data_IF_291729257901
#
_entry.id   IF_291729257901
#
_cell.length_a   1.000
_cell.length_b   1.000
_cell.length_c   1.000
_cell.angle_alpha   90.00
_cell.angle_beta   90.00
_cell.angle_gamma   90.00
#
_symmetry.space_group_name_H-M   'P 1'
#
loop_
_entity.id
_entity.type
_entity.pdbx_description
1 polymer ?
#
# COMPACT_ATOMS: atom_id res chain seq x y z
N UNK A 1 -9.46 -38.13 6.83
CA UNK A 1 -9.11 -38.83 5.64
C UNK A 1 -9.63 -39.37 4.43
N UNK A 2 -11.16 -39.78 4.84
CA UNK A 2 -12.11 -40.44 4.47
C UNK A 2 -12.18 -39.73 3.04
N UNK A 3 -12.50 -38.05 3.07
CA UNK A 3 -13.09 -36.85 2.76
C UNK A 3 -11.81 -36.20 2.41
N UNK A 4 -10.81 -36.77 1.93
CA UNK A 4 -9.36 -36.21 1.56
C UNK A 4 -9.65 -35.30 -0.09
N UNK A 5 -10.22 -36.17 -0.96
CA UNK A 5 -10.65 -35.09 -2.11
C UNK A 5 -11.35 -34.07 -1.85
N UNK A 6 -12.06 -33.91 -1.08
CA UNK A 6 -13.00 -33.38 -1.21
C UNK A 6 -12.60 -31.69 -0.60
N UNK A 7 -11.43 -31.85 0.71
CA UNK A 7 -10.73 -30.69 1.27
C UNK A 7 -9.54 -29.96 -0.01
N UNK A 8 -8.92 -31.25 -0.91
CA UNK A 8 -8.50 -30.24 -2.05
C UNK A 8 -9.19 -29.84 -3.04
N UNK A 9 -10.70 -30.15 -3.43
CA UNK A 9 -11.25 -29.52 -3.95
C UNK A 9 -11.66 -28.23 -3.73
N UNK A 10 -12.68 -28.32 -2.05
CA UNK A 10 -12.53 -27.23 -1.30
C UNK A 10 -11.30 -26.30 -1.27
N UNK A 11 -10.32 -26.71 -1.03
CA UNK A 11 -9.32 -25.66 -1.19
C UNK A 11 -9.04 -25.07 -2.42
N UNK A 12 -8.73 -26.36 -3.35
CA UNK A 12 -8.46 -25.73 -5.03
C UNK A 12 -9.88 -24.59 -5.15
N UNK A 13 -10.99 -24.64 -5.26
CA UNK A 13 -11.60 -24.01 -5.24
C UNK A 13 -11.64 -22.27 -4.64
N UNK A 14 -11.38 -22.52 -3.20
CA UNK A 14 -11.04 -21.18 -2.58
C UNK A 14 -9.66 -20.25 -3.23
N UNK A 15 -9.05 -21.32 -3.39
CA UNK A 15 -7.39 -20.76 -4.03
C UNK A 15 -8.14 -20.27 -5.23
N UNK A 16 -8.42 -20.97 -6.28
CA UNK A 16 -8.81 -20.00 -7.51
C UNK A 16 -10.08 -18.73 -7.53
N UNK A 17 -10.90 -18.72 -6.41
CA UNK A 17 -11.36 -17.36 -6.19
C UNK A 17 -10.30 -16.72 -5.52
N UNK A 18 -9.64 -16.77 -4.84
CA UNK A 18 -8.76 -15.62 -4.13
C UNK A 18 -7.73 -15.00 -5.29
N UNK A 19 -6.90 -16.48 -6.56
CA UNK A 19 -6.50 -15.44 -7.29
C UNK A 19 -7.14 -14.62 -7.95
N UNK A 20 -8.48 -14.55 -7.98
CA UNK A 20 -9.52 -13.77 -9.28
C UNK A 20 -9.71 -12.53 -8.16
N UNK A 21 -9.98 -12.98 -6.70
CA UNK A 21 -9.91 -11.33 -5.93
C UNK A 21 -8.20 -10.80 -6.11
N UNK A 22 -7.57 -11.59 -5.47
CA UNK A 22 -6.16 -10.24 -6.15
C UNK A 22 -6.24 -9.87 -7.34
N UNK A 23 -6.55 -9.99 -8.09
CA UNK A 23 -6.46 -9.56 -9.40
C UNK A 23 -7.76 -7.76 -9.59
N UNK A 24 -8.34 -7.72 -8.48
CA UNK A 24 -9.14 -6.91 -8.25
C UNK A 24 -8.32 -5.92 -6.98
N UNK A 25 -7.43 -6.30 -6.19
CA UNK A 25 -6.98 -5.54 -5.29
C UNK A 25 -6.43 -4.14 -6.15
N UNK A 26 -6.83 -3.18 -5.16
CA UNK A 26 -6.48 -1.46 -5.33
C UNK A 26 -6.00 -1.18 -4.58
N UNK A 27 -4.87 -0.06 -4.46
CA UNK A 27 -4.18 0.67 -3.44
C UNK A 27 -5.35 2.02 -3.25
N UNK A 28 -5.46 2.38 -1.66
CA UNK A 28 -6.12 3.81 -1.50
C UNK A 28 -5.25 3.99 -0.17
N UNK A 29 -4.57 4.89 -0.74
CA UNK A 29 -3.82 6.00 -0.46
C UNK A 29 -4.53 7.56 0.46
N UNK A 30 -5.78 7.90 -0.08
CA UNK A 30 -6.75 8.71 0.22
C UNK A 30 -6.58 8.63 2.49
N UNK A 31 -6.09 9.96 2.96
CA UNK A 31 -6.39 9.85 4.36
C UNK A 31 -7.90 10.08 4.74
N UNK A 32 -8.49 10.92 4.28
CA UNK A 32 -10.58 10.40 4.53
C UNK A 32 -10.85 9.52 4.11
N UNK A 33 -10.12 8.20 3.42
CA UNK A 33 -11.06 7.13 3.13
C UNK A 33 -10.71 6.08 4.47
N UNK A 34 -9.33 6.68 5.59
CA UNK A 34 -10.02 6.16 6.61
C UNK A 34 -11.05 6.31 8.13
N UNK A 35 -11.67 7.19 7.76
CA UNK A 35 -13.01 8.18 8.29
C UNK A 35 -14.16 7.31 7.83
N UNK A 36 -15.31 7.48 8.78
CA UNK A 36 -16.78 7.44 7.74
C UNK A 36 -17.23 8.29 7.32
N UNK A 37 -18.20 8.25 6.16
CA UNK A 37 -18.65 9.09 5.51
C UNK A 37 -19.08 10.48 6.32
N UNK A 38 -19.69 9.86 6.85
CA UNK A 38 -20.62 11.02 8.08
C UNK A 38 -19.92 11.46 8.86
N UNK A 39 -18.82 11.09 9.41
CA UNK A 39 -17.80 11.84 9.66
C UNK A 39 -18.01 13.57 9.62
N UNK A 40 -16.98 14.33 11.35
CA UNK A 40 -17.24 15.81 10.60
C UNK A 40 -16.03 16.06 9.81
N UNK A 41 -15.13 15.69 9.60
CA UNK A 41 -13.76 15.90 9.17
C UNK A 41 -14.36 15.11 7.76
N UNK A 42 -14.85 14.13 7.33
CA UNK A 42 -15.36 14.46 5.54
C UNK A 42 -16.52 14.92 5.07
N UNK A 43 -17.16 15.53 6.30
CA UNK A 43 -18.33 16.29 5.99
C UNK A 43 -17.38 18.10 5.37
N UNK A 44 -17.21 18.42 6.32
CA UNK A 44 -16.17 19.62 6.61
C UNK A 44 -15.01 19.82 5.21
N UNK A 45 -14.22 18.66 4.82
CA UNK A 45 -13.44 18.55 3.56
C UNK A 45 -14.30 18.77 1.97
N UNK A 46 -15.86 17.82 2.47
CA UNK A 46 -16.44 17.92 1.31
C UNK A 46 -16.98 19.58 1.31
N UNK A 47 -17.21 20.16 2.15
CA UNK A 47 -17.72 21.73 2.15
C UNK A 47 -16.86 22.50 1.95
N UNK A 48 -15.37 22.27 1.85
CA UNK A 48 -14.36 23.28 1.39
C UNK A 48 -13.95 23.14 0.20
N UNK A 49 -14.03 21.70 -0.51
CA UNK A 49 -14.11 21.09 -1.68
C UNK A 49 -15.29 21.73 -2.74
N UNK A 50 -16.62 22.13 -1.77
CA UNK A 50 -17.42 22.71 -2.74
C UNK A 50 -17.22 24.22 -2.77
N UNK A 51 -16.89 24.91 -2.43
CA UNK A 51 -16.46 26.45 -2.22
C UNK A 51 -15.19 26.93 -2.70
N UNK A 52 -13.88 25.88 -2.41
CA UNK A 52 -12.57 26.54 -2.80
C UNK A 52 -12.04 25.48 -3.76
N UNK A 53 -10.77 25.87 -4.16
CA UNK A 53 -10.10 24.84 -5.38
C UNK A 53 -9.71 23.86 -4.75
N UNK A 54 -9.74 23.26 -4.24
CA UNK A 54 -9.19 21.95 -3.34
C UNK A 54 -8.82 21.98 -1.86
N UNK A 55 -8.61 20.98 -1.25
CA UNK A 55 -8.48 20.37 -0.07
C UNK A 55 -6.94 19.99 0.11
N UNK A 56 -6.28 19.45 -0.91
CA UNK A 56 -5.33 18.67 -1.28
C UNK A 56 -4.34 19.48 -2.42
N UNK A 57 -3.32 19.02 -1.91
CA UNK A 57 -1.83 19.98 -3.05
C UNK A 57 -1.05 19.25 -3.52
N UNK A 58 -0.69 19.41 -4.59
CA UNK A 58 0.51 19.16 -5.44
C UNK A 58 1.51 20.43 -5.94
N UNK A 59 2.55 20.27 -5.04
CA UNK A 59 3.25 21.35 -5.11
C UNK A 59 4.53 21.03 -6.52
N UNK A 60 4.73 21.96 -7.55
CA UNK A 60 5.78 21.56 -8.55
C UNK A 60 6.98 22.69 -8.02
N UNK A 61 8.07 22.33 -7.92
CA UNK A 61 9.44 23.06 -7.51
C UNK A 61 9.78 23.39 -8.21
N UNK A 62 9.90 24.20 -9.24
CA UNK A 62 10.81 24.60 -10.21
C UNK A 62 12.38 25.36 -9.60
N UNK A 63 13.63 24.33 -10.50
CA UNK A 63 14.89 25.16 -9.68
C UNK A 63 15.60 25.34 -11.10
N UNK A 64 16.76 26.29 -11.13
CA UNK A 64 17.21 26.71 -12.07
C UNK A 64 18.88 26.72 -11.24
N UNK A 65 20.11 26.48 -12.07
CA UNK A 65 21.61 26.71 -11.35
C UNK A 65 21.48 28.51 -11.69
N UNK A 66 20.85 28.86 -12.77
CA UNK A 66 21.36 30.58 -13.00
C UNK A 66 20.35 31.33 -11.83
N UNK A 67 20.90 32.29 -11.26
CA UNK A 67 20.75 33.22 -11.02
C UNK A 67 19.41 34.28 -11.56
N UNK A 68 18.26 34.72 -10.93
CA UNK A 68 17.05 35.36 -12.01
C UNK A 68 16.30 34.51 -13.11
N UNK A 69 16.52 32.98 -12.87
CA UNK A 69 16.09 32.40 -13.88
C UNK A 69 14.63 32.93 -14.14
N UNK A 70 13.44 32.93 -12.71
CA UNK A 70 12.31 32.87 -13.07
C UNK A 70 11.98 34.42 -12.73
N UNK A 71 12.69 35.25 -13.51
CA UNK A 71 12.50 36.58 -13.67
C UNK A 71 12.33 36.78 -15.43
N UNK A 72 12.47 35.80 -16.14
CA UNK A 72 12.43 35.50 -17.37
C UNK A 72 11.10 35.34 -17.85
N UNK A 73 10.55 36.11 -19.24
CA UNK A 73 9.01 36.30 -18.73
C UNK A 73 8.70 34.86 -20.08
N UNK A 74 9.95 33.91 -20.71
CA UNK A 74 9.76 33.16 -21.09
C UNK A 74 9.63 31.63 -20.72
N UNK A 75 9.79 31.71 -19.35
CA UNK A 75 9.49 30.95 -18.37
C UNK A 75 8.70 30.99 -16.88
N UNK A 76 8.06 32.09 -17.09
CA UNK A 76 7.24 32.29 -16.77
C UNK A 76 5.69 31.58 -17.35
N UNK A 77 6.36 32.46 -18.81
CA UNK A 77 5.01 31.99 -19.79
C UNK A 77 4.87 30.76 -20.13
N UNK A 78 5.84 29.54 -19.81
CA UNK A 78 5.94 28.28 -19.97
C UNK A 78 4.70 27.94 -18.25
N UNK A 79 5.40 28.55 -17.33
CA UNK A 79 4.56 28.12 -15.67
C UNK A 79 3.16 28.38 -16.42
N UNK A 80 2.81 29.57 -16.86
CA UNK A 80 1.22 30.46 -17.06
C UNK A 80 0.70 28.95 -17.65
N UNK A 81 1.09 28.50 -19.13
CA UNK A 81 0.56 27.55 -20.12
C UNK A 81 0.34 26.22 -19.12
N UNK A 82 1.63 25.77 -18.32
CA UNK A 82 1.28 24.47 -17.49
C UNK A 82 0.28 24.61 -16.48
N UNK A 83 0.16 25.66 -15.69
CA UNK A 83 -1.30 26.14 -14.75
C UNK A 83 -2.50 25.78 -15.82
N UNK A 84 -2.96 26.64 -16.65
CA UNK A 84 -4.19 26.90 -17.58
C UNK A 84 -4.11 25.30 -17.87
N UNK A 85 -3.19 24.22 -18.57
CA UNK A 85 -3.65 23.28 -18.93
C UNK A 85 -3.69 22.36 -17.81
N UNK A 86 -3.16 21.97 -16.74
CA UNK A 86 -3.51 21.67 -15.64
C UNK A 86 -5.33 21.99 -15.30
N UNK A 87 -5.28 23.01 -14.93
CA UNK A 87 -6.77 23.84 -14.13
C UNK A 87 -8.12 23.20 -15.30
N UNK A 88 -7.82 22.71 -16.59
CA UNK A 88 -8.69 22.31 -17.31
C UNK A 88 -9.50 20.72 -16.86
N UNK A 89 -8.43 20.52 -16.10
CA UNK A 89 -8.95 18.91 -15.56
C UNK A 89 -10.20 19.28 -14.58
N UNK A 90 -11.15 18.87 -14.71
CA UNK A 90 -12.24 18.70 -13.79
C UNK A 90 -12.11 18.49 -11.94
N UNK A 91 -10.92 17.73 -11.33
CA UNK A 91 -9.80 17.84 -10.71
C UNK A 91 -9.10 18.38 -10.10
N UNK A 92 -8.81 19.31 -10.60
CA UNK A 92 -7.55 20.29 -9.96
C UNK A 92 -8.99 21.54 -9.90
N UNK A 93 -9.18 21.89 -9.09
CA UNK A 93 -9.90 23.27 -8.91
C UNK A 93 -8.96 24.45 -8.88
N UNK A 94 -8.14 24.84 -8.15
CA UNK A 94 -7.15 25.63 -8.62
C UNK A 94 -5.66 25.71 -9.26
N UNK A 95 -4.85 26.78 -9.23
CA UNK A 95 -3.33 26.77 -9.16
C UNK A 95 -3.04 27.86 -8.87
N UNK A 96 -1.42 28.17 -8.19
CA UNK A 96 -1.30 29.34 -8.10
C UNK A 96 0.50 29.42 -8.03
N UNK A 97 1.08 30.85 -8.65
CA UNK A 97 2.33 30.20 -8.67
C UNK A 97 2.94 32.05 -9.21
N UNK A 98 4.32 32.35 -9.08
CA UNK A 98 4.80 33.89 -9.64
C UNK A 98 4.50 34.50 -10.66
N UNK A 99 3.50 33.61 -11.51
CA UNK A 99 3.13 33.87 -12.94
C UNK A 99 1.87 35.04 -12.88
N UNK A 100 1.07 34.41 -11.79
CA UNK A 100 -0.38 34.84 -11.25
C UNK A 100 -0.45 36.34 -10.25
N UNK A 101 0.26 36.71 -9.37
CA UNK A 101 1.23 37.88 -8.68
C UNK A 101 1.95 38.97 -10.27
N UNK A 102 2.57 38.06 -10.98
CA UNK A 102 2.77 39.42 -12.13
C UNK A 102 2.11 39.59 -13.21
N UNK A 103 1.03 39.05 -13.36
CA UNK A 103 -0.02 39.43 -14.01
C UNK A 103 -0.84 39.99 -13.50
N UNK A 104 -1.33 40.12 -12.00
CA UNK A 104 -2.11 40.56 -11.21
C UNK A 104 -1.32 42.12 -11.19
N UNK A 105 0.13 42.23 -10.85
CA UNK A 105 0.50 43.21 -10.87
C UNK A 105 0.63 44.08 -12.26
N UNK A 106 1.22 43.34 -13.12
CA UNK A 106 0.83 44.28 -14.91
C UNK A 106 -0.37 44.53 -14.95
N UNK A 107 -1.88 44.13 -14.30
CA UNK A 107 -3.27 44.47 -14.80
C UNK A 107 -2.68 45.46 -13.81
N UNK A 108 -2.80 45.71 -12.31
CA UNK A 108 -2.91 47.35 -11.49
C UNK A 108 -2.02 48.08 -11.94
N UNK A 109 -0.87 47.91 -12.44
CA UNK A 109 0.25 48.98 -12.90
C UNK A 109 -0.37 50.02 -14.30
N UNK A 110 -1.54 48.91 -14.74
CA UNK A 110 -1.84 49.44 -16.09
C UNK A 110 -3.69 49.43 -16.07
N UNK A 111 -3.69 50.39 -15.02
CA UNK A 111 -4.90 51.00 -14.56
C UNK A 111 -6.33 49.73 -14.43
N UNK A 112 -5.80 48.86 -13.80
CA UNK A 112 -6.57 47.46 -13.86
C UNK A 112 -7.58 47.12 -14.89
N UNK A 113 -6.88 47.61 -15.87
CA UNK A 113 -7.34 47.14 -17.24
C UNK A 113 -6.91 45.15 -17.33
N UNK A 114 -7.94 44.64 -17.67
CA UNK A 114 -8.55 43.00 -18.05
C UNK A 114 -7.01 42.62 -19.26
N UNK A 115 -6.87 43.24 -19.82
CA UNK A 115 -5.58 43.61 -21.58
C UNK A 115 -4.55 43.55 -20.78
N UNK A 116 -4.42 44.01 -19.82
CA UNK A 116 -3.04 43.59 -18.74
C UNK A 116 -2.81 42.49 -18.03
N UNK A 117 -3.72 41.12 -18.02
CA UNK A 117 -3.52 40.33 -17.28
C UNK A 117 -2.79 39.01 -18.05
N UNK A 118 -1.62 40.13 -18.10
CA UNK A 118 -0.35 38.85 -19.44
C UNK A 118 1.07 38.91 -18.00
N UNK A 119 1.72 38.45 -18.54
CA UNK A 119 2.68 38.54 -18.21
C UNK A 119 3.65 39.45 -18.72
N UNK A 120 4.52 40.13 -18.20
CA UNK A 120 5.19 41.24 -18.75
C UNK A 120 6.04 41.00 -19.48
N UNK A 121 6.43 41.32 -20.83
CA UNK A 121 7.11 41.07 -21.59
C UNK A 121 8.83 41.21 -21.28
N UNK A 122 8.66 41.97 -20.68
CA UNK A 122 10.86 41.73 -20.57
C UNK A 122 11.00 41.69 -19.09
N UNK A 123 12.11 41.04 -18.79
CA UNK A 123 12.52 40.62 -17.41
C UNK A 123 12.76 42.49 -16.90
N UNK A 124 12.81 42.96 -17.00
CA UNK A 124 13.30 44.55 -16.52
C UNK A 124 12.04 45.00 -15.72
N UNK A 125 11.09 44.84 -16.43
CA UNK A 125 9.70 45.26 -16.20
C UNK A 125 9.16 43.55 -15.24
N UNK A 126 9.92 42.66 -15.17
CA UNK A 126 9.35 41.78 -13.52
C UNK A 126 10.14 42.33 -12.77
N UNK A 127 11.23 42.38 -13.16
CA UNK A 127 12.17 42.64 -11.81
C UNK A 127 11.49 44.21 -10.98
N UNK A 128 11.27 45.02 -11.97
CA UNK A 128 10.73 46.37 -10.98
C UNK A 128 9.32 45.73 -10.55
N UNK A 129 8.45 44.99 -10.81
CA UNK A 129 7.32 44.42 -10.17
C UNK A 129 7.12 44.32 -9.33
N UNK A 130 8.66 42.50 -9.09
CA UNK A 130 9.20 42.03 -7.90
C UNK A 130 9.83 43.18 -7.04
N UNK A 131 10.60 43.80 -7.35
CA UNK A 131 10.90 44.85 -6.21
C UNK A 131 10.24 46.08 -5.53
N UNK A 132 9.26 46.16 -6.45
CA UNK A 132 7.78 46.99 -5.80
C UNK A 132 6.84 46.28 -4.59
N UNK A 133 6.38 44.88 -5.18
CA UNK A 133 6.60 43.67 -4.07
C UNK A 133 7.13 43.55 -2.90
N UNK A 134 8.09 43.53 -2.91
CA UNK A 134 9.31 43.36 -1.98
C UNK A 134 9.19 44.74 -1.04
N UNK A 135 8.78 45.99 -1.63
CA UNK A 135 8.90 47.27 -0.95
C UNK A 135 7.48 47.17 -0.05
N UNK A 136 6.75 46.58 -0.71
CA UNK A 136 5.31 47.38 -0.19
C UNK A 136 4.38 46.31 0.03
N UNK A 137 4.76 45.22 -0.43
CA UNK A 137 3.68 44.14 -0.02
C UNK A 137 4.25 43.26 1.17
N UNK A 138 3.63 42.63 2.35
CA UNK A 138 4.54 40.94 2.48
C UNK A 138 5.13 39.94 1.94
N UNK A 139 6.58 40.51 2.43
CA UNK A 139 7.65 39.64 1.96
C UNK A 139 7.24 37.90 2.46
N UNK A 140 6.68 37.81 3.58
CA UNK A 140 6.26 36.56 3.77
C UNK A 140 5.37 35.78 2.83
N UNK A 141 4.91 36.73 1.89
CA UNK A 141 3.79 36.04 1.00
C UNK A 141 4.84 35.29 -0.57
N UNK A 142 5.60 36.47 -0.57
CA UNK A 142 6.46 36.31 -2.29
C UNK A 142 7.61 35.04 -1.66
N UNK A 143 8.00 34.57 -0.44
CA UNK A 143 9.28 33.85 0.03
C UNK A 143 9.03 32.29 -0.26
N UNK A 144 7.18 32.43 0.00
CA UNK A 144 6.30 30.85 0.04
C UNK A 144 6.19 30.20 -1.25
N UNK A 145 6.63 31.18 -2.63
CA UNK A 145 6.36 30.71 -4.11
C UNK A 145 8.09 31.12 -4.69
N UNK A 146 8.58 32.30 -4.19
CA UNK A 146 10.07 32.43 -5.10
C UNK A 146 10.97 32.57 -3.99
N UNK A 147 12.45 31.86 -3.90
CA UNK A 147 13.43 32.56 -2.96
C UNK A 147 13.86 33.60 -3.73
N UNK A 148 14.95 33.96 -2.04
CA UNK A 148 16.08 35.61 -2.60
C UNK A 148 15.99 35.26 -3.77
N UNK A 149 17.24 34.67 -4.64
CA UNK A 149 17.95 34.45 -5.84
C UNK A 149 17.04 34.21 -6.67
N UNK A 150 15.89 34.13 -7.02
CA UNK A 150 15.02 33.55 -8.11
C UNK A 150 15.26 33.14 -9.19
N UNK A 151 15.98 31.75 -8.39
CA UNK A 151 16.28 30.66 -8.70
C UNK A 151 15.52 29.02 -8.38
N UNK A 152 14.80 29.34 -7.58
CA UNK A 152 13.37 28.66 -6.78
C UNK A 152 12.32 28.91 -6.83
N UNK A 153 11.30 28.80 -7.75
CA UNK A 153 10.33 28.59 -7.76
C UNK A 153 9.21 27.37 -7.44
N UNK A 154 7.97 28.10 -6.36
CA UNK A 154 7.11 26.83 -6.46
C UNK A 154 5.70 27.16 -7.05
N UNK A 155 4.95 26.38 -7.65
CA UNK A 155 3.82 26.20 -8.12
C UNK A 155 3.04 25.06 -7.48
N UNK A 156 1.95 25.78 -6.99
CA UNK A 156 0.98 24.85 -5.88
C UNK A 156 -0.68 25.11 -7.08
N UNK A 157 -0.84 23.56 -7.25
CA UNK A 157 -2.00 23.14 -7.88
C UNK A 157 -2.87 22.85 -6.40
N UNK A 158 -4.12 23.10 -6.43
CA UNK A 158 -5.12 22.48 -5.24
C UNK A 158 -5.89 21.66 -5.94
N UNK A 159 -6.13 20.34 -5.44
CA UNK A 159 -6.93 19.45 -5.96
C UNK A 159 -8.31 18.99 -5.38
N UNK A 160 -8.93 18.12 -5.75
CA UNK A 160 -10.26 17.91 -5.48
C UNK A 160 -10.27 16.63 -4.60
N UNK A 161 -9.33 15.72 -4.58
CA UNK A 161 -9.17 14.35 -4.24
C UNK A 161 -7.50 14.59 -3.71
N UNK A 162 -7.58 13.21 -2.63
CA UNK A 162 -6.01 12.64 -2.46
C UNK A 162 -6.18 11.77 -2.77
N UNK A 163 -6.81 10.82 -3.91
CA UNK A 163 -6.56 9.75 -4.68
C UNK A 163 -5.68 9.55 -5.35
N UNK A 164 -4.95 8.51 -5.62
CA UNK A 164 -3.81 8.08 -6.50
C UNK A 164 -4.12 8.88 -7.89
N UNK A 165 -5.30 8.34 -8.21
CA UNK A 165 -5.83 9.03 -10.09
C UNK A 165 -5.78 10.30 -9.72
N UNK A 166 -6.54 11.17 -9.57
CA UNK A 166 -6.06 12.50 -8.95
C UNK A 166 -4.90 13.04 -9.40
N UNK A 167 -4.42 12.38 -8.78
CA UNK A 167 -2.90 13.11 -8.09
C UNK A 167 -2.53 12.49 -10.04
N UNK A 168 -2.34 11.76 -10.26
CA UNK A 168 -1.71 10.96 -11.53
C UNK A 168 -2.01 12.08 -12.94
N UNK A 169 -3.34 11.69 -12.74
CA UNK A 169 -4.12 12.85 -14.19
C UNK A 169 -3.37 14.39 -14.02
N UNK A 170 -3.13 15.08 -13.12
CA UNK A 170 -2.29 16.05 -12.62
C UNK A 170 -1.27 16.13 -13.44
N UNK A 171 -0.17 14.87 -13.00
CA UNK A 171 1.38 15.08 -13.01
C UNK A 171 1.31 14.27 -14.23
N UNK A 172 0.29 13.73 -15.30
CA UNK A 172 0.56 13.85 -16.55
C UNK A 172 0.55 14.82 -17.30
N UNK A 173 0.33 15.86 -17.36
CA UNK A 173 -0.37 17.04 -17.48
C UNK A 173 1.06 17.70 -17.21
N UNK A 174 1.16 17.96 -15.92
CA UNK A 174 2.67 19.05 -15.78
C UNK A 174 4.11 18.38 -16.45
N UNK A 175 4.14 16.92 -16.50
CA UNK A 175 4.87 16.13 -17.20
C UNK A 175 5.08 16.78 -19.19
N UNK A 176 4.61 17.12 -19.43
CA UNK A 176 4.41 17.63 -20.38
C UNK A 176 5.69 18.62 -20.55
N UNK A 177 5.86 19.45 -19.62
CA UNK A 177 6.42 20.65 -19.56
C UNK A 177 8.15 20.14 -19.09
N UNK A 178 7.97 19.27 -18.58
CA UNK A 178 9.38 19.05 -17.71
C UNK A 178 10.94 19.35 -19.15
N UNK A 179 10.40 18.69 -20.49
CA UNK A 179 11.61 18.91 -21.52
C UNK A 179 11.43 20.53 -21.82
N UNK A 180 10.17 21.25 -22.06
CA UNK A 180 10.63 22.62 -22.61
C UNK A 180 11.14 23.44 -21.20
N UNK A 181 10.88 23.26 -19.84
CA UNK A 181 11.48 23.58 -19.24
C UNK A 181 12.96 23.51 -19.00
N UNK A 182 13.06 22.16 -19.10
CA UNK A 182 14.70 21.53 -19.49
C UNK A 182 15.33 21.90 -20.08
N UNK A 183 15.17 22.52 -21.10
CA UNK A 183 15.44 22.90 -22.57
C UNK A 183 16.20 24.73 -21.78
N UNK A 184 15.37 25.05 -21.05
CA UNK A 184 16.25 26.05 -20.29
C UNK A 184 16.83 26.03 -19.00
N UNK A 185 17.08 24.88 -18.76
CA UNK A 185 17.96 24.62 -17.76
C UNK A 185 17.58 24.70 -16.25
N UNK A 186 16.09 24.34 -15.96
CA UNK A 186 14.98 24.08 -15.61
C UNK A 186 14.64 22.74 -15.00
N UNK A 187 14.97 22.55 -14.14
CA UNK A 187 14.92 21.14 -13.37
C UNK A 187 13.04 21.19 -12.14
N UNK A 188 12.29 20.36 -12.66
CA UNK A 188 11.23 19.73 -12.14
C UNK A 188 11.07 19.28 -10.84
N UNK A 189 11.10 19.41 -9.47
CA UNK A 189 10.74 18.69 -8.42
C UNK A 189 9.15 18.75 -7.77
N UNK A 190 8.74 17.33 -7.41
CA UNK A 190 7.36 17.35 -7.05
C UNK A 190 7.00 17.43 -5.00
N UNK A 191 6.24 17.93 -4.80
CA UNK A 191 6.57 18.10 -2.90
C UNK A 191 4.67 18.50 -2.79
N UNK A 192 3.84 18.68 -1.59
CA UNK A 192 2.54 18.43 -1.12
C UNK A 192 1.97 17.26 -0.95
N UNK A 193 0.56 17.23 -0.09
CA UNK A 193 0.20 16.35 0.34
C UNK A 193 -0.49 15.30 -0.78
N UNK A 194 -0.76 15.61 -1.76
CA UNK A 194 -1.03 14.68 -3.02
C UNK A 194 0.14 14.04 -3.47
N UNK A 195 1.44 14.85 -4.09
CA UNK A 195 2.14 13.77 -4.40
C UNK A 195 3.02 12.84 -3.50
N UNK A 196 2.66 13.30 -2.19
CA UNK A 196 3.30 11.88 -1.32
C UNK A 196 2.11 11.16 -0.97
N UNK A 197 0.70 11.21 -0.77
CA UNK A 197 -0.02 10.07 -1.46
C UNK A 197 0.26 9.22 -2.68
N UNK A 198 0.67 9.53 -3.16
CA UNK A 198 1.23 8.59 -4.38
C UNK A 198 2.69 8.02 -4.02
N UNK A 199 3.45 8.83 -3.86
CA UNK A 199 4.94 8.17 -3.73
C UNK A 199 4.28 7.25 -2.46
N UNK A 200 3.70 7.24 -1.44
CA UNK A 200 3.55 6.17 -0.59
C UNK A 200 2.88 5.15 -1.29
N UNK A 201 1.98 5.06 -2.26
CA UNK A 201 1.17 4.24 -2.75
C UNK A 201 2.32 3.32 -3.34
N UNK A 202 3.14 3.96 -4.09
CA UNK A 202 4.30 2.54 -4.78
C UNK A 202 4.88 2.31 -3.28
N UNK A 203 5.70 2.85 -2.52
CA UNK A 203 6.37 2.51 -1.68
C UNK A 203 4.99 1.21 -0.70
N UNK A 204 3.96 1.44 -0.61
CA UNK A 204 3.01 0.56 0.13
C UNK A 204 2.93 -1.11 -0.55
N UNK A 205 3.17 -0.73 -2.37
CA UNK A 205 2.95 -2.03 -3.47
C UNK A 205 3.57 -2.87 -2.99
N UNK A 206 5.37 -1.82 -3.10
CA UNK A 206 6.26 -2.89 -3.18
C UNK A 206 6.62 -3.47 -2.42
N UNK A 207 6.36 -2.56 -0.95
CA UNK A 207 6.78 -2.97 0.02
C UNK A 207 5.86 -4.21 0.36
N UNK A 208 4.73 -4.63 0.32
CA UNK A 208 3.90 -5.39 0.65
C UNK A 208 4.06 -6.36 -0.03
N UNK A 209 4.80 -6.79 -1.63
CA UNK A 209 5.38 -8.02 -2.24
C UNK A 209 6.68 -8.34 -1.54
N UNK A 210 7.41 -7.54 -1.44
CA UNK A 210 8.47 -7.80 -0.72
C UNK A 210 8.39 -8.29 0.48
N UNK A 211 7.70 -7.78 1.06
CA UNK A 211 7.51 -8.62 2.98
C UNK A 211 6.83 -9.63 3.10
N UNK A 212 6.02 -10.02 1.87
CA UNK A 212 5.15 -11.03 1.49
C UNK A 212 6.07 -12.42 0.94
N UNK A 213 6.84 -11.91 0.02
CA UNK A 213 7.68 -13.46 -0.42
C UNK A 213 8.77 -13.13 0.64
N UNK A 214 9.31 -12.69 1.10
CA UNK A 214 10.46 -12.59 2.30
C UNK A 214 9.75 -12.75 3.87
N UNK A 215 8.63 -13.12 4.16
CA UNK A 215 7.93 -13.33 5.33
C UNK A 215 8.03 -14.98 4.71
N UNK A 216 7.57 -15.61 3.61
CA UNK A 216 7.22 -16.81 3.21
C UNK A 216 8.35 -17.70 2.97
N UNK A 217 9.60 -16.84 2.63
CA UNK A 217 10.55 -17.72 2.52
C UNK A 217 11.36 -17.29 3.98
N UNK A 218 11.24 -17.06 5.12
CA UNK A 218 11.78 -16.95 6.17
C UNK A 218 10.95 -18.01 6.61
N UNK A 219 9.39 -17.94 6.80
CA UNK A 219 9.19 -19.41 7.35
C UNK A 219 8.90 -20.44 7.06
N UNK A 220 9.75 -20.71 5.34
CA UNK A 220 9.98 -21.78 5.20
C UNK A 220 11.53 -22.37 5.45
N UNK A 221 11.85 -21.22 5.45
CA UNK A 221 13.58 -21.63 6.40
C UNK A 221 13.56 -21.91 7.58
N UNK A 222 12.68 -21.08 8.46
CA UNK A 222 12.48 -21.19 9.79
C UNK A 222 12.04 -23.38 9.77
N UNK A 223 10.86 -23.44 9.51
CA UNK A 223 10.28 -24.37 9.90
C UNK A 223 11.40 -25.54 8.87
N UNK A 224 12.26 -24.90 7.87
CA UNK A 224 13.03 -25.91 7.47
C UNK A 224 14.21 -26.57 8.26
N UNK A 225 14.84 -25.50 9.17
CA UNK A 225 15.51 -25.54 9.79
C UNK A 225 15.81 -26.19 11.38
N UNK A 226 14.58 -25.71 12.13
CA UNK A 226 13.82 -26.15 13.29
C UNK A 226 13.54 -27.78 13.00
N UNK A 227 12.57 -28.31 11.83
CA UNK A 227 12.57 -29.86 11.85
C UNK A 227 13.80 -30.70 11.20
N UNK A 228 14.66 -29.92 10.80
CA UNK A 228 16.00 -30.25 9.73
C UNK A 228 15.49 -31.44 8.72
N UNK A 229 14.59 -30.53 7.97
CA UNK A 229 13.55 -31.30 6.86
C UNK A 229 13.06 -30.10 5.62
N UNK A 230 13.62 -29.79 4.55
CA UNK A 230 12.99 -29.40 3.80
C UNK A 230 11.33 -29.56 3.30
N UNK A 231 11.14 -30.91 2.91
CA UNK A 231 9.90 -31.47 2.48
C UNK A 231 8.96 -30.98 3.57
N UNK A 232 9.47 -31.13 5.43
CA UNK A 232 8.68 -30.22 6.30
C UNK A 232 8.11 -29.38 6.42
N UNK A 233 9.23 -28.09 5.71
CA UNK A 233 9.30 -26.64 5.55
C UNK A 233 8.56 -26.47 4.59
N UNK A 234 8.51 -26.71 3.58
CA UNK A 234 7.52 -26.45 2.30
C UNK A 234 5.80 -26.98 2.55
N UNK A 235 5.65 -27.84 3.54
CA UNK A 235 4.04 -28.77 3.62
C UNK A 235 4.08 -27.82 5.10
N UNK A 236 4.70 -27.61 5.75
CA UNK A 236 4.38 -26.29 6.65
C UNK A 236 3.86 -24.90 6.35
N UNK A 237 4.59 -24.53 5.41
CA UNK A 237 4.26 -23.33 4.86
C UNK A 237 3.57 -23.04 3.67
N UNK A 238 2.61 -24.34 3.54
CA UNK A 238 1.45 -24.50 2.94
C UNK A 238 0.15 -23.48 2.94
N UNK A 239 -0.13 -23.86 4.37
CA UNK A 239 -1.14 -23.11 5.21
C UNK A 239 -1.47 -21.50 5.14
N UNK A 240 0.18 -21.28 5.71
CA UNK A 240 0.25 -20.11 5.57
C UNK A 240 0.25 -19.58 4.27
N UNK A 241 0.98 -19.72 3.09
CA UNK A 241 0.87 -19.32 1.86
C UNK A 241 -0.47 -18.96 1.54
N UNK A 242 -1.36 -20.24 1.70
CA UNK A 242 -3.20 -20.30 1.29
C UNK A 242 -3.98 -19.15 2.59
N UNK A 243 -3.60 -18.91 3.50
CA UNK A 243 -4.13 -18.04 4.51
C UNK A 243 -3.97 -16.37 3.82
N UNK A 244 -2.51 -16.03 3.58
CA UNK A 244 -2.21 -15.24 2.66
C UNK A 244 -3.36 -14.56 1.25
N UNK A 245 -2.48 -15.66 0.73
CA UNK A 245 -4.14 -15.27 -0.94
C UNK A 245 -5.21 -15.51 -0.32
N UNK A 246 -5.83 -15.88 0.47
CA UNK A 246 -7.12 -15.56 0.92
C UNK A 246 -7.72 -14.66 1.18
N UNK A 247 -6.56 -13.81 2.40
CA UNK A 247 -6.52 -12.54 2.79
C UNK A 247 -6.56 -11.57 1.47
N UNK A 248 -5.73 -11.46 0.81
CA UNK A 248 -5.79 -10.50 -0.66
C UNK A 248 -7.03 -10.35 -1.83
N UNK A 249 -7.35 -11.97 -1.46
CA UNK A 249 -8.63 -12.64 -2.25
C UNK A 249 -9.90 -11.86 -2.06
N UNK A 250 -10.11 -11.72 -0.64
CA UNK A 250 -11.00 -11.66 0.39
C UNK A 250 -10.86 -9.93 -0.16
N UNK A 251 -9.82 -9.33 0.28
CA UNK A 251 -9.69 -7.83 0.31
C UNK A 251 -10.46 -7.24 -1.42
N UNK A 252 -9.75 -7.95 -2.35
CA UNK A 252 -9.89 -7.58 -3.65
C UNK A 252 -12.02 -8.04 -4.20
N UNK A 253 -12.08 -9.15 -3.41
CA UNK A 253 -13.64 -9.55 -3.45
C UNK A 253 -15.00 -8.43 -2.85
N UNK A 254 -14.55 -8.19 -1.68
CA UNK A 254 -15.69 -7.01 -0.50
C UNK A 254 -15.13 -5.99 -1.36
N UNK A 255 -14.02 -5.44 -2.27
CA UNK A 255 -13.96 -4.00 -2.38
C UNK A 255 -12.75 -3.12 -1.24
N UNK A 256 -12.31 -4.05 -0.40
CA UNK A 256 -11.67 -3.55 1.08
C UNK A 256 -10.39 -3.25 -0.01
N UNK A 257 -9.79 -2.11 0.16
CA UNK A 257 -8.44 -1.49 -0.12
C UNK A 257 -6.96 -2.24 0.19
N UNK A 258 -6.34 -1.95 -0.41
CA UNK A 258 -4.86 -1.57 0.18
C UNK A 258 -4.15 -0.42 0.13
N UNK A 259 -4.37 -0.49 1.64
CA UNK A 259 -3.75 0.81 2.78
C UNK A 259 -2.87 0.61 2.92
N UNK A 260 -1.94 1.48 3.68
CA UNK A 260 -0.68 1.52 5.17
C UNK A 260 -1.43 0.87 6.19
N UNK A 261 -2.37 1.27 6.52
CA UNK A 261 -3.46 -0.20 7.99
C UNK A 261 -2.89 -1.37 7.17
N UNK A 262 -3.67 -1.76 6.20
CA UNK A 262 -4.35 -3.11 6.10
C UNK A 262 -2.77 -3.49 5.53
N UNK A 263 -2.00 -2.94 4.74
CA UNK A 263 -0.42 -3.74 4.38
C UNK A 263 -0.06 -4.16 5.43
N UNK A 264 0.56 -3.09 6.61
CA UNK A 264 1.17 -4.24 8.03
C UNK A 264 0.51 -4.68 8.49
N UNK A 265 -0.86 -5.03 8.51
CA UNK A 265 -1.76 -5.60 9.52
C UNK A 265 -1.55 -6.89 8.37
N UNK A 266 -1.61 -7.06 6.85
CA UNK A 266 -1.42 -8.48 6.54
C UNK A 266 0.01 -8.95 6.98
N UNK A 267 1.01 -8.64 6.78
CA UNK A 267 2.07 -9.12 7.68
C UNK A 267 2.28 -9.54 9.10
N UNK A 268 1.51 -8.55 10.16
CA UNK A 268 1.71 -9.62 10.93
C UNK A 268 0.69 -10.59 11.24
N UNK A 269 -0.70 -10.57 10.41
CA UNK A 269 -1.89 -11.80 10.28
C UNK A 269 -0.67 -13.43 9.97
N UNK A 270 0.04 -13.02 8.70
CA UNK A 270 1.31 -14.10 8.56
C UNK A 270 1.87 -14.26 9.70
N UNK A 271 2.42 -13.71 10.18
CA UNK A 271 3.25 -14.17 11.17
C UNK A 271 2.46 -15.06 12.19
N UNK A 272 1.64 -14.46 12.75
CA UNK A 272 0.67 -15.06 13.63
C UNK A 272 0.19 -16.49 13.60
N UNK A 273 -0.05 -16.78 12.16
CA UNK A 273 -0.56 -18.03 11.62
C UNK A 273 0.19 -18.96 11.85
N UNK A 274 1.82 -18.71 11.77
CA UNK A 274 2.57 -20.31 11.79
C UNK A 274 2.64 -20.57 13.03
N UNK A 275 2.52 -20.31 14.16
CA UNK A 275 3.01 -21.12 15.09
C UNK A 275 1.75 -22.66 14.96
N UNK A 276 0.71 -22.56 14.92
CA UNK A 276 -0.56 -23.75 14.28
C UNK A 276 0.21 -24.96 13.82
N UNK A 277 1.35 -24.11 12.94
CA UNK A 277 1.57 -25.42 11.97
C UNK A 277 2.98 -25.30 12.69
N UNK A 278 3.57 -24.98 13.57
CA UNK A 278 4.93 -25.25 14.52
C UNK A 278 4.70 -26.45 15.56
N UNK A 279 3.24 -26.22 16.29
CA UNK A 279 2.45 -26.95 17.09
C UNK A 279 2.11 -28.32 16.42
N UNK A 280 1.88 -28.31 15.65
CA UNK A 280 0.80 -29.71 14.43
C UNK A 280 1.92 -30.09 14.45
N UNK A 281 3.14 -30.14 13.62
CA UNK A 281 4.27 -30.57 12.92
C UNK A 281 5.33 -31.05 13.94
N UNK A 282 5.30 -30.21 15.07
CA UNK A 282 6.25 -30.61 16.54
C UNK A 282 5.44 -32.17 17.41
N UNK A 283 4.20 -32.10 17.93
CA UNK A 283 3.68 -32.90 18.36
C UNK A 283 3.38 -34.08 17.44
N UNK A 284 2.93 -34.22 16.04
CA UNK A 284 3.20 -34.78 15.23
C UNK A 284 4.43 -35.77 14.76
N UNK A 285 5.22 -35.09 14.97
CA UNK A 285 6.49 -35.64 15.15
C UNK A 285 7.31 -36.74 16.17
N UNK A 286 6.78 -35.79 17.37
CA UNK A 286 6.72 -36.63 18.57
C UNK A 286 5.82 -38.07 18.83
N UNK A 287 4.65 -37.81 18.68
CA UNK A 287 3.78 -38.78 18.69
C UNK A 287 4.21 -39.66 17.32
N UNK A 288 4.89 -39.70 16.56
CA UNK A 288 5.30 -40.70 15.55
C UNK A 288 6.27 -41.67 16.00
N UNK A 289 6.89 -41.10 17.09
CA UNK A 289 8.34 -42.22 17.58
C UNK A 289 7.10 -43.53 19.14
N UNK A 290 6.27 -42.76 19.26
CA UNK A 290 5.74 -43.60 20.60
C UNK A 290 4.80 -44.56 19.98
N UNK A 291 4.03 -43.86 18.65
CA UNK A 291 2.32 -44.33 18.16
C UNK A 291 2.80 -45.41 17.30
N UNK A 292 2.04 -46.56 17.03
CA UNK A 292 2.06 -47.94 16.26
C UNK A 292 2.52 -47.25 14.93
N UNK A 293 1.65 -47.10 14.20
CA UNK A 293 1.81 -46.02 12.79
C UNK A 293 1.67 -44.59 12.66
N UNK A 294 1.43 -44.11 11.45
CA UNK A 294 1.50 -42.72 11.34
C UNK A 294 0.14 -42.51 11.71
N UNK A 295 -0.68 -43.34 11.38
CA UNK A 295 -2.83 -42.71 11.19
C UNK A 295 -2.83 -42.60 12.67
N UNK A 296 -2.07 -43.43 13.32
CA UNK A 296 -2.55 -42.94 15.03
C UNK A 296 -1.67 -42.34 15.95
N UNK A 297 -0.72 -41.47 15.32
CA UNK A 297 -0.25 -40.31 15.44
C UNK A 297 -0.68 -39.07 15.28
N UNK A 298 -1.23 -39.21 13.78
CA UNK A 298 -2.42 -38.57 13.44
C UNK A 298 -3.28 -37.95 14.66
N UNK A 299 -3.88 -39.05 14.96
CA UNK A 299 -5.35 -39.41 15.82
C UNK A 299 -4.57 -38.52 17.12
N UNK A 300 -4.00 -38.70 17.90
CA UNK A 300 -3.00 -38.51 18.96
C UNK A 300 -2.83 -37.09 19.18
N UNK A 301 -2.68 -36.60 17.98
CA UNK A 301 -1.86 -34.99 17.49
C UNK A 301 -3.19 -34.44 17.76
N UNK A 302 -4.22 -34.86 17.13
CA UNK A 302 -5.54 -34.27 16.68
C UNK A 302 -6.48 -34.23 18.13
N UNK A 303 -6.07 -35.26 18.91
CA UNK A 303 -6.44 -35.12 20.06
C UNK A 303 -6.63 -34.37 20.92
N UNK A 304 -5.48 -34.34 20.84
CA UNK A 304 -4.54 -33.03 22.10
C UNK A 304 -3.82 -31.56 21.24
N UNK A 305 -2.95 -31.32 20.81
CA UNK A 305 -2.75 -30.69 20.16
C UNK A 305 -3.86 -29.71 19.16
N UNK A 306 -4.54 -30.49 18.48
CA UNK A 306 -5.40 -30.06 17.92
C UNK A 306 -6.41 -29.57 18.54
N UNK A 307 -7.42 -29.67 19.87
CA UNK A 307 -8.02 -28.88 20.71
C UNK A 307 -7.21 -27.52 21.57
N UNK A 308 -5.82 -27.59 21.68
CA UNK A 308 -5.47 -26.86 22.42
C UNK A 308 -4.90 -25.57 20.93
N UNK A 309 -4.72 -25.92 19.74
CA UNK A 309 -5.16 -25.22 18.65
C UNK A 309 -6.12 -24.16 18.47
N UNK A 310 -7.14 -24.72 18.33
CA UNK A 310 -8.63 -24.79 18.23
C UNK A 310 -8.94 -23.77 19.49
N UNK A 311 -8.70 -24.26 20.83
CA UNK A 311 -8.49 -23.06 21.60
C UNK A 311 -8.12 -22.04 22.03
N UNK A 312 -6.80 -21.75 21.17
CA UNK A 312 -6.35 -20.80 21.41
C UNK A 312 -6.91 -19.62 19.92
N UNK A 313 -6.96 -20.77 18.98
CA UNK A 313 -7.65 -19.45 17.72
C UNK A 313 -9.12 -19.19 18.36
N UNK A 314 -9.65 -19.89 18.97
CA UNK A 314 -11.35 -19.35 19.56
C UNK A 314 -10.78 -17.92 20.23
N UNK A 315 -9.73 -18.08 21.17
CA UNK A 315 -9.50 -16.69 21.98
C UNK A 315 -8.96 -15.65 21.39
N UNK A 316 -8.07 -15.85 20.48
CA UNK A 316 -7.11 -14.88 19.63
C UNK A 316 -8.21 -14.11 18.75
N UNK A 317 -9.11 -15.22 18.06
CA UNK A 317 -9.77 -14.41 16.98
C UNK A 317 -11.02 -13.79 17.97
N UNK A 318 -11.51 -14.17 18.97
CA UNK A 318 -12.51 -13.25 20.22
C UNK A 318 -11.99 -12.13 20.27
N UNK A 319 -10.68 -12.28 20.83
CA UNK A 319 -9.78 -10.57 20.98
C UNK A 319 -9.67 -9.58 20.19
N UNK A 320 -9.54 -9.81 18.80
CA UNK A 320 -9.70 -9.18 17.76
C UNK A 320 -10.66 -9.02 17.01
N UNK A 321 -11.59 -9.53 17.29
CA UNK A 321 -13.24 -8.90 16.82
C UNK A 321 -13.57 -8.26 17.91
N UNK A 322 -13.47 -8.13 18.73
CA UNK A 322 -13.95 -6.17 20.03
C UNK A 322 -13.62 -5.57 18.87
N UNK A 323 -12.50 -5.33 18.13
CA UNK A 323 -12.35 -4.23 17.49
C UNK A 323 -13.44 -3.95 16.37
N UNK A 324 -14.07 -4.86 16.20
CA UNK A 324 -15.28 -5.03 15.04
C UNK A 324 -16.20 -3.59 15.50
N UNK A 325 -16.27 -3.25 16.80
CA UNK A 325 -16.94 -2.31 17.98
C UNK A 325 -16.51 -0.87 17.88
N UNK A 326 -15.15 -0.54 17.25
CA UNK A 326 -14.30 0.60 16.97
C UNK A 326 -15.18 1.38 16.46
N UNK A 327 -14.94 2.97 16.49
CA UNK A 327 -15.79 3.98 16.04
C UNK A 327 -15.00 3.98 14.59
N UNK A 328 -13.60 4.20 14.74
CA UNK A 328 -12.62 4.05 13.75
C UNK A 328 -12.18 2.84 12.76
N UNK A 329 -13.17 3.24 11.42
CA UNK A 329 -13.06 2.17 10.06
C UNK A 329 -11.96 1.07 10.08
N UNK A 330 -10.91 1.59 9.99
CA UNK A 330 -8.99 0.63 10.09
C UNK A 330 -8.92 -0.13 11.23
N UNK A 331 -9.83 0.22 12.18
CA UNK A 331 -9.62 -0.75 13.59
C UNK A 331 -10.69 -2.01 13.17
N UNK A 332 -12.08 -1.51 12.73
CA UNK A 332 -13.10 -2.60 12.56
C UNK A 332 -12.35 -3.62 11.50
N UNK A 333 -11.53 -2.74 10.21
CA UNK A 333 -10.86 -3.53 9.43
C UNK A 333 -9.70 -4.31 9.81
N UNK A 334 -8.72 -4.23 11.12
CA UNK A 334 -8.21 -4.76 11.30
C UNK A 334 -8.63 -5.92 12.31
N UNK A 335 -9.65 -5.58 13.06
CA UNK A 335 -10.19 -6.88 13.40
C UNK A 335 -10.40 -7.92 12.75
N UNK A 336 -11.14 -7.92 11.81
CA UNK A 336 -11.79 -8.71 10.87
C UNK A 336 -11.50 -9.29 9.93
N UNK A 337 -10.17 -8.60 9.03
CA UNK A 337 -8.83 -8.74 8.49
C UNK A 337 -8.11 -10.16 9.28
N UNK A 338 -7.92 -9.38 10.26
CA UNK A 338 -6.57 -11.07 11.24
C UNK A 338 -7.48 -11.61 11.68
N UNK A 339 -8.64 -11.64 11.83
CA UNK A 339 -9.81 -12.73 12.28
C UNK A 339 -9.96 -13.84 11.30
N UNK A 340 -10.52 -12.91 10.64
CA UNK A 340 -10.35 -13.96 9.18
C UNK A 340 -9.26 -14.68 8.72
N UNK A 341 -8.01 -14.12 8.70
CA UNK A 341 -6.31 -15.01 8.75
C UNK A 341 -6.24 -16.10 9.53
N UNK A 342 -5.96 -15.43 10.77
CA UNK A 342 -6.24 -16.56 12.22
C UNK A 342 -7.06 -17.87 12.29
N UNK A 343 -8.47 -17.86 11.46
CA UNK A 343 -9.32 -18.76 11.32
C UNK A 343 -8.82 -19.39 9.95
N UNK A 344 -8.54 -19.10 9.04
CA UNK A 344 -8.23 -19.59 8.22
C UNK A 344 -6.90 -20.45 7.90
N UNK A 345 -5.97 -19.69 8.79
CA UNK A 345 -4.93 -20.65 9.10
C UNK A 345 -4.75 -21.67 10.13
N UNK A 346 -6.03 -21.25 11.02
CA UNK A 346 -6.40 -22.72 11.88
C UNK A 346 -6.45 -23.75 10.82
N UNK A 347 -8.03 -23.67 10.50
CA UNK A 347 -8.62 -24.51 9.42
C UNK A 347 -7.63 -25.30 8.24
N UNK A 348 -6.78 -24.32 7.89
CA UNK A 348 -5.44 -24.84 6.63
C UNK A 348 -4.81 -25.80 7.61
N UNK A 349 -4.39 -25.59 8.63
CA UNK A 349 -3.52 -26.25 9.89
C UNK A 349 -4.44 -27.63 10.12
N UNK A 350 -5.34 -27.84 10.83
CA UNK A 350 -6.07 -28.59 10.81
C UNK A 350 -6.59 -29.72 9.92
N UNK A 351 -6.76 -29.28 8.65
CA UNK A 351 -7.29 -30.00 7.80
C UNK A 351 -6.21 -30.21 6.50
N UNK A 352 -5.62 -29.16 5.49
CA UNK A 352 -4.86 -29.12 4.61
C UNK A 352 -3.40 -30.21 4.96
N UNK A 353 -2.65 -29.33 6.04
CA UNK A 353 -1.68 -29.88 6.89
C UNK A 353 -1.76 -30.89 7.17
N UNK A 354 -2.62 -31.51 8.12
CA UNK A 354 -2.97 -32.78 8.71
C UNK A 354 -2.86 -33.71 7.14
N UNK A 355 -3.25 -33.76 6.11
CA UNK A 355 -3.59 -34.37 4.94
C UNK A 355 -2.31 -34.06 4.10
N UNK A 356 -1.62 -33.51 3.81
CA UNK A 356 -0.24 -33.11 3.32
C UNK A 356 0.64 -33.95 4.13
N UNK A 357 1.12 -33.71 5.39
CA UNK A 357 1.45 -34.77 6.53
C UNK A 357 1.37 -36.07 6.32
N UNK A 358 0.44 -36.39 6.50
CA UNK A 358 0.02 -37.62 5.86
C UNK A 358 0.28 -38.58 4.28
N UNK A 359 0.05 -37.61 3.75
CA UNK A 359 0.08 -37.83 2.04
C UNK A 359 1.66 -38.74 1.42
N UNK A 360 2.32 -36.91 2.41
CA UNK A 360 3.67 -37.32 1.84
C UNK A 360 4.79 -37.80 2.64
N UNK A 361 4.15 -38.51 3.93
CA UNK A 361 4.88 -39.43 4.66
C UNK A 361 6.14 -38.63 5.67
N UNK A 362 5.78 -37.25 5.88
CA UNK A 362 6.49 -36.42 6.51
C UNK A 362 7.23 -37.09 7.87
N UNK A 363 8.01 -37.09 8.30
CA UNK A 363 8.99 -37.68 9.33
C UNK A 363 9.16 -38.88 9.05
N UNK A 364 8.67 -40.29 8.22
CA UNK A 364 8.97 -41.50 7.91
C UNK A 364 10.55 -41.51 7.77
N UNK A 365 11.51 -42.15 8.25
CA UNK A 365 12.24 -42.42 7.72
C UNK A 365 11.79 -43.64 6.40
N UNK A 366 12.13 -44.04 5.22
CA UNK A 366 11.90 -45.10 4.02
C UNK A 366 12.96 -46.46 4.73
N UNK A 367 11.88 -46.92 5.37
CA UNK A 367 13.09 -48.36 5.47
C UNK A 367 13.50 -49.02 4.97
N UNK A 368 14.54 -49.25 4.71
CA UNK A 368 15.30 -50.31 3.58
C UNK A 368 15.17 -51.83 4.01
N UNK A 369 13.72 -52.00 4.32
CA UNK A 369 13.48 -53.66 4.95
C UNK A 369 13.55 -54.58 3.44
N UNK A 370 14.42 -54.26 2.84
CA UNK A 370 14.21 -55.66 1.80
C UNK A 370 15.68 -55.87 1.19
N UNK A 371 16.27 -55.97 2.24
CA UNK A 371 17.99 -56.57 2.34
C UNK A 371 18.55 -57.55 2.91
N UNK A 372 17.49 -58.04 4.22
CA UNK A 372 17.50 -58.79 5.51
C UNK A 372 17.26 -59.88 5.36
N UNK A 373 16.09 -60.45 4.73
CA UNK A 373 15.58 -62.11 4.29
C UNK A 373 16.16 -62.67 3.19
N UNK A 374 17.09 -62.37 2.35
CA UNK A 374 17.52 -62.88 1.43
C UNK A 374 18.77 -63.64 1.32
N UNK A 375 19.51 -63.27 2.67
CA UNK A 375 20.26 -63.77 3.33
C UNK A 375 20.62 -64.85 4.53
N UNK A 376 19.56 -65.49 4.31
CA UNK A 376 19.47 -66.95 5.97
C UNK A 376 19.22 -68.02 4.67
N UNK A 377 18.79 -68.02 3.23
CA UNK A 377 18.76 -69.16 2.63
C UNK A 377 19.55 -69.04 1.17
N UNK A 378 20.92 -69.58 1.74
CA UNK A 378 21.80 -69.93 0.52
C UNK A 378 22.79 -70.83 2.01
#
# INVERSE_FOLDING_TARGET
LNKKRTVFIITAVVVAFSIYGVTKVWINSSFLANFEKDSDIVLTDKFVNSKFGGTSTLNVILESEEYDAFKQPDALTLIDEMQHEAVKLSRVGNSFSLADYLKRMNKVMNADSDEFYTIPETSDMVAQYLLLYEMSGDPENLVRIINYDYNRTNVTFQLKGDDSQTINEALTVIKKFEKPLGDMGVSINYAGSGYKALVFTDLILEGQIKSILVSLVLVLLLLTFMFKSIKAGLIGSTPIAITALISFGVMGALNIPLSTTTALLSSIAIGIGIDYAIHFLQNYRMNLKTESNQLDAIKTTMLHTGKAITFNAVVVISGFLVLLFSVFPPNRTLGALVSMNMFTSFLGTLTLLMILVFGFKVFIKKNNSTKVEKKSRL
#
